data_IF_117830459021
#
_entry.id   IF_117830459021
#
_cell.length_a   1.000
_cell.length_b   1.000
_cell.length_c   1.000
_cell.angle_alpha   90.00
_cell.angle_beta   90.00
_cell.angle_gamma   90.00
#
_symmetry.space_group_name_H-M   'P 1'
#
loop_
_entity.id
_entity.type
_entity.pdbx_description
1 polymer ?
#
# COMPACT_ATOMS: atom_id res chain seq x y z
N UNK A 1 11.84 -2.99 -20.86
CA UNK A 1 11.18 -4.13 -20.49
C UNK A 1 10.08 -4.14 -20.99
N UNK A 2 9.40 -5.27 -22.02
CA UNK A 2 8.31 -5.60 -22.43
C UNK A 2 7.14 -5.76 -21.19
N UNK A 3 6.80 -5.17 -20.64
CA UNK A 3 5.70 -5.76 -19.34
C UNK A 3 4.92 -7.10 -19.75
N UNK A 4 4.64 -7.85 -19.18
CA UNK A 4 4.34 -9.45 -18.95
C UNK A 4 2.87 -8.71 -19.15
N UNK A 5 1.91 -9.98 -19.50
CA UNK A 5 0.38 -9.94 -20.43
C UNK A 5 -0.49 -9.59 -19.03
N UNK A 6 0.38 -10.48 -17.80
CA UNK A 6 -0.22 -10.29 -16.56
C UNK A 6 -0.37 -8.92 -15.85
N UNK A 7 0.79 -8.07 -16.20
CA UNK A 7 1.43 -6.85 -15.91
C UNK A 7 0.16 -5.94 -16.68
N UNK A 8 0.74 -5.96 -17.73
CA UNK A 8 -0.59 -4.97 -18.87
C UNK A 8 -2.03 -5.48 -18.38
N UNK A 9 -2.62 -6.17 -17.88
CA UNK A 9 -4.04 -6.50 -17.67
C UNK A 9 -3.98 -5.91 -15.89
N UNK A 10 -3.30 -6.40 -15.27
CA UNK A 10 -3.10 -5.38 -13.93
C UNK A 10 -2.98 -3.84 -14.16
N UNK A 11 -2.71 -3.24 -14.88
CA UNK A 11 -2.52 -1.90 -14.91
C UNK A 11 -3.42 -1.31 -15.62
N UNK A 12 -4.28 -2.49 -16.55
CA UNK A 12 -6.35 -1.93 -16.80
C UNK A 12 -6.77 -1.53 -16.10
N UNK A 13 -6.65 -2.75 -14.95
CA UNK A 13 -7.55 -2.90 -13.90
C UNK A 13 -7.11 -1.87 -13.08
N UNK A 14 -6.34 -1.25 -12.90
CA UNK A 14 -5.66 -0.30 -11.96
C UNK A 14 -6.15 1.27 -12.36
N UNK A 15 -5.50 1.32 -14.01
CA UNK A 15 -6.19 2.04 -14.56
C UNK A 15 -8.00 2.49 -14.34
N UNK A 16 -8.45 1.57 -14.76
CA UNK A 16 -9.81 1.56 -14.45
C UNK A 16 -10.14 2.06 -12.90
N UNK A 17 -10.10 1.53 -11.59
CA UNK A 17 -9.96 1.53 -10.73
C UNK A 17 -9.73 3.32 -10.52
N UNK A 18 -8.35 4.11 -10.92
CA UNK A 18 -8.00 4.83 -10.44
C UNK A 18 -9.38 6.19 -10.78
N UNK A 19 -9.82 5.54 -12.25
CA UNK A 19 -10.61 6.70 -13.26
C UNK A 19 -12.01 6.87 -12.33
N UNK A 20 -12.19 5.59 -12.37
CA UNK A 20 -14.30 5.31 -11.94
C UNK A 20 -14.29 5.65 -10.52
N UNK A 21 -13.08 5.49 -9.56
CA UNK A 21 -12.80 6.40 -8.16
C UNK A 21 -12.47 7.86 -7.97
N UNK A 22 -11.73 8.38 -9.01
CA UNK A 22 -11.22 9.67 -9.00
C UNK A 22 -9.31 9.15 -8.10
N UNK A 23 -9.33 8.31 -7.67
CA UNK A 23 -8.12 8.11 -7.04
C UNK A 23 -7.00 8.88 -7.09
N UNK A 24 -6.79 8.99 -7.89
CA UNK A 24 -5.54 10.00 -8.39
C UNK A 24 -5.46 11.22 -9.37
N UNK A 25 -5.51 12.37 -8.99
CA UNK A 25 -5.21 13.28 -10.01
C UNK A 25 -3.40 14.08 -10.23
N UNK A 26 -4.10 15.53 -11.59
CA UNK A 26 -2.46 15.83 -11.48
C UNK A 26 -1.54 16.44 -10.58
N UNK A 27 -0.48 16.04 -10.48
CA UNK A 27 0.27 16.65 -9.36
C UNK A 27 0.75 15.87 -7.85
N UNK A 28 -0.51 14.40 -7.79
CA UNK A 28 -0.89 13.83 -6.70
C UNK A 28 0.88 12.95 -6.57
N UNK A 29 1.24 13.41 -5.52
CA UNK A 29 2.37 12.59 -4.79
C UNK A 29 1.91 11.26 -4.11
N UNK A 30 1.80 10.05 -4.89
CA UNK A 30 1.50 8.50 -4.09
C UNK A 30 2.50 8.10 -3.42
N UNK A 31 2.29 7.60 -1.88
CA UNK A 31 3.16 7.18 -1.25
C UNK A 31 2.90 5.21 -1.45
N UNK A 32 3.57 4.55 -1.56
CA UNK A 32 2.87 2.76 -1.48
C UNK A 32 3.85 2.35 -0.25
N UNK A 33 3.06 1.95 0.87
CA UNK A 33 3.81 0.82 1.88
C UNK A 33 4.00 -0.39 1.33
N UNK A 34 5.24 -0.93 1.18
CA UNK A 34 5.53 -1.96 0.80
C UNK A 34 6.03 -3.35 1.74
N UNK A 35 5.15 -3.94 1.97
CA UNK A 35 5.52 -5.39 2.43
C UNK A 35 6.43 -6.17 2.65
N UNK A 36 6.87 -6.11 1.39
CA UNK A 36 7.60 -7.38 0.45
C UNK A 36 6.87 -8.44 -0.23
N UNK A 37 5.77 -8.07 0.33
CA UNK A 37 4.64 -9.49 -0.39
C UNK A 37 4.25 -9.21 -1.98
N UNK A 38 3.85 -9.62 -2.58
CA UNK A 38 3.58 -10.00 -3.97
C UNK A 38 2.58 -8.79 -4.13
N UNK A 39 1.92 -8.38 -3.35
CA UNK A 39 0.66 -7.33 -4.00
C UNK A 39 1.13 -6.09 -4.02
N UNK A 40 1.59 -6.04 -3.02
CA UNK A 40 2.69 -4.52 -2.59
C UNK A 40 3.38 -4.14 -3.41
N UNK A 41 4.30 -4.75 -4.14
CA UNK A 41 5.31 -5.30 -5.16
C UNK A 41 4.05 -4.95 -6.34
N UNK A 42 3.20 -5.73 -6.42
CA UNK A 42 2.64 -5.38 -7.76
C UNK A 42 2.02 -3.73 -7.87
N UNK A 43 1.69 -3.45 -7.04
CA UNK A 43 0.77 -2.41 -7.16
C UNK A 43 1.93 -1.40 -7.11
N UNK A 44 3.29 -1.13 -6.57
CA UNK A 44 4.19 -0.13 -6.66
C UNK A 44 4.44 0.06 -8.37
N UNK A 45 4.82 -1.18 -8.93
CA UNK A 45 5.30 -1.61 -10.30
C UNK A 45 4.15 -1.00 -11.07
N UNK A 46 2.77 -1.63 -11.02
CA UNK A 46 1.73 -1.55 -11.44
C UNK A 46 1.51 0.16 -11.46
N UNK A 47 1.80 1.18 -10.29
CA UNK A 47 1.62 2.47 -10.87
C UNK A 47 2.47 3.46 -11.09
N UNK A 48 3.83 2.82 -11.60
CA UNK A 48 5.42 3.36 -11.87
C UNK A 48 5.04 3.19 -13.25
N UNK A 49 4.27 1.72 -13.90
CA UNK A 49 3.58 1.35 -15.46
C UNK A 49 2.63 2.70 -15.93
N UNK A 50 1.65 2.81 -14.83
CA UNK A 50 0.59 3.77 -15.25
C UNK A 50 0.61 5.21 -15.43
N UNK A 51 1.62 5.38 -14.67
CA UNK A 51 1.99 7.17 -15.13
C UNK A 51 2.62 7.15 -16.42
N UNK A 52 2.69 5.95 -17.29
CA UNK A 52 3.17 6.33 -18.82
C UNK A 52 2.23 6.35 -20.14
N UNK A 53 0.84 6.31 -19.25
CA UNK A 53 -0.26 6.58 -20.63
C UNK A 53 -1.56 6.98 -19.53
N UNK A 54 -1.55 7.06 -18.31
CA UNK A 54 -2.99 8.30 -17.84
C UNK A 54 -2.87 9.48 -18.20
N UNK A 55 -2.65 9.98 -18.86
CA UNK A 55 -2.46 11.11 -19.39
C UNK A 55 -2.21 12.31 -18.49
N UNK A 56 -1.51 12.26 -17.38
CA UNK A 56 -1.11 13.21 -16.21
C UNK A 56 -0.15 12.73 -15.94
N UNK A 57 0.05 13.97 -14.99
CA UNK A 57 1.77 13.29 -14.44
C UNK A 57 1.14 13.32 -12.60
N UNK A 58 1.80 12.12 -11.92
CA UNK A 58 2.12 12.18 -11.07
C UNK A 58 3.09 11.29 -10.25
N UNK A 59 3.92 11.35 -9.25
CA UNK A 59 4.97 10.84 -8.42
C UNK A 59 4.42 9.54 -7.63
N UNK A 60 5.44 8.78 -7.59
CA UNK A 60 5.36 7.28 -6.78
C UNK A 60 6.21 7.19 -5.82
N UNK A 61 5.83 7.05 -4.68
CA UNK A 61 7.70 6.87 -3.53
C UNK A 61 6.82 5.68 -3.23
N UNK A 62 8.28 4.49 -2.96
CA UNK A 62 8.04 3.59 -1.96
C UNK A 62 8.49 3.74 -0.70
N UNK A 63 7.61 3.25 0.29
CA UNK A 63 8.33 3.03 1.78
C UNK A 63 8.31 1.73 2.26
N UNK A 64 9.48 0.98 2.56
CA UNK A 64 9.34 -0.13 3.17
C UNK A 64 9.19 0.29 4.88
N UNK A 65 8.46 -0.43 5.88
CA UNK A 65 8.68 0.01 7.39
C UNK A 65 9.05 -1.29 7.89
N UNK A 66 10.55 -1.50 8.35
CA UNK A 66 11.12 -2.47 8.73
C UNK A 66 11.15 -2.22 10.15
N UNK A 67 10.08 -3.40 10.48
CA UNK A 67 9.65 -3.54 12.31
C UNK A 67 10.99 -4.07 13.11
N UNK A 68 12.06 -4.29 12.39
CA UNK A 68 13.28 -5.31 13.33
C UNK A 68 12.60 -6.36 14.05
N UNK A 69 12.11 -6.97 13.49
CA UNK A 69 11.66 -8.60 14.53
C UNK A 69 12.87 -8.96 14.95
N UNK A 70 13.19 -9.86 15.93
CA UNK A 70 14.02 -10.66 16.80
C UNK A 70 15.64 -9.38 16.55
N UNK A 71 15.16 -8.27 16.75
CA UNK A 71 16.47 -7.25 16.60
C UNK A 71 17.11 -7.30 15.55
N UNK A 72 17.12 -7.99 14.23
CA UNK A 72 17.62 -7.72 12.99
C UNK A 72 17.34 -7.11 12.04
N UNK A 73 17.80 -6.59 11.21
CA UNK A 73 17.52 -5.83 9.65
C UNK A 73 17.16 -6.85 8.64
N UNK A 74 16.45 -6.81 8.22
CA UNK A 74 15.46 -7.76 7.11
C UNK A 74 16.35 -7.07 5.68
N UNK A 75 16.99 -8.09 4.97
CA UNK A 75 17.37 -7.83 3.57
C UNK A 75 16.28 -7.14 2.92
N UNK A 76 16.85 -6.39 2.38
CA UNK A 76 16.03 -5.12 1.01
C UNK A 76 16.29 -5.01 -0.02
N UNK A 77 17.31 -5.81 -0.46
CA UNK A 77 18.59 -5.27 -1.33
C UNK A 77 18.03 -5.76 -3.27
N UNK A 78 16.86 -7.09 -2.98
CA UNK A 78 16.00 -7.23 -4.17
C UNK A 78 15.33 -6.07 -4.24
N UNK A 79 14.57 -5.62 -3.30
CA UNK A 79 13.98 -4.75 -4.02
C UNK A 79 14.16 -3.17 -4.31
N UNK A 80 14.93 -2.83 -3.29
CA UNK A 80 16.12 -1.66 -4.01
C UNK A 80 16.18 -1.93 -5.30
N UNK A 81 17.34 -3.05 -6.10
CA UNK A 81 17.66 -3.04 -7.15
C UNK A 81 16.28 -3.19 -8.58
N UNK A 82 15.03 -3.84 -7.67
CA UNK A 82 13.62 -3.83 -8.71
C UNK A 82 13.63 -2.72 -8.90
N UNK A 83 12.84 -1.81 -8.24
CA UNK A 83 12.70 -0.87 -7.87
C UNK A 83 13.15 0.61 -8.81
N UNK A 84 14.77 0.53 -8.44
CA UNK A 84 15.54 1.10 -9.14
C UNK A 84 15.17 0.86 -11.06
N UNK A 85 15.00 0.02 -11.34
CA UNK A 85 14.52 -0.26 -12.55
C UNK A 85 13.40 0.52 -13.52
N UNK A 86 12.23 1.05 -12.49
CA UNK A 86 11.19 1.83 -12.86
C UNK A 86 11.51 3.16 -12.21
N UNK A 87 12.68 3.27 -11.77
CA UNK A 87 12.95 4.89 -11.37
C UNK A 87 11.49 5.00 -10.05
N UNK A 88 11.97 4.03 -9.52
CA UNK A 88 10.90 4.55 -7.93
C UNK A 88 11.67 4.87 -7.18
N UNK A 89 11.79 6.03 -6.24
CA UNK A 89 12.29 6.20 -5.24
C UNK A 89 11.85 5.44 -4.02
N UNK A 90 12.75 4.96 -3.34
CA UNK A 90 12.56 3.49 -2.11
C UNK A 90 13.50 4.58 -0.91
N UNK A 91 12.57 3.70 -0.36
CA UNK A 91 13.15 4.54 1.43
C UNK A 91 13.02 3.59 2.50
N UNK A 92 13.70 2.90 3.09
CA UNK A 92 13.17 1.76 4.38
C UNK A 92 13.66 2.54 5.50
N UNK A 93 12.43 2.79 6.48
CA UNK A 93 12.67 3.01 7.62
C UNK A 93 12.45 2.09 8.67
N UNK A 94 13.39 1.83 9.43
CA UNK A 94 13.82 1.08 10.63
C UNK A 94 13.01 1.71 11.66
N UNK A 95 12.41 1.01 12.22
CA UNK A 95 11.22 1.25 13.66
C UNK A 95 11.28 0.47 14.97
N UNK A 96 10.86 1.10 15.90
CA UNK A 96 10.99 -0.08 17.13
C UNK A 96 9.52 -0.83 17.22
N UNK A 97 8.77 -0.98 16.00
CA UNK A 97 7.35 -1.67 16.66
C UNK A 97 7.69 -3.01 16.98
N UNK A 98 8.63 -3.97 16.40
CA UNK A 98 8.96 -5.13 16.84
C UNK A 98 9.16 -5.38 18.63
N UNK A 99 10.52 -4.48 19.07
CA UNK A 99 10.53 -4.38 20.01
C UNK A 99 9.68 -3.90 21.00
N UNK A 100 8.91 -3.24 20.76
CA UNK A 100 7.73 -2.45 21.39
C UNK A 100 6.76 -3.25 21.40
N UNK A 101 6.10 -3.96 20.57
CA UNK A 101 5.02 -4.98 20.59
C UNK A 101 5.00 -6.61 21.53
N UNK A 102 6.47 -6.64 21.02
CA UNK A 102 6.85 -7.84 21.38
C UNK A 102 7.35 -8.24 22.76
N UNK A 103 8.45 -7.37 23.24
CA UNK A 103 9.38 -7.70 23.94
C UNK A 103 8.97 -6.70 25.54
N UNK A 104 8.27 -5.45 25.39
CA UNK A 104 7.48 -4.25 25.95
C UNK A 104 6.52 -4.52 26.55
N UNK A 105 5.57 -4.52 25.54
CA UNK A 105 4.13 -4.27 25.96
C UNK A 105 2.90 -5.90 26.35
N UNK A 106 3.69 -6.76 25.76
CA UNK A 106 2.82 -8.65 26.01
C UNK A 106 2.03 -8.45 26.12
N UNK A 107 1.31 -7.35 25.23
CA UNK A 107 -0.21 -7.59 25.20
C UNK A 107 -1.09 -8.58 24.87
N UNK A 108 -2.50 -9.18 24.91
CA UNK A 108 -3.39 -9.95 25.04
C UNK A 108 -3.26 -10.49 23.31
N UNK A 109 -3.30 -9.21 21.98
CA UNK A 109 -3.64 -9.27 20.83
C UNK A 109 -2.45 -8.50 20.31
N UNK A 110 -1.53 -8.96 19.76
CA UNK A 110 0.08 -8.29 19.48
C UNK A 110 0.02 -7.83 18.20
N UNK A 111 -1.14 -8.41 17.47
CA UNK A 111 -0.96 -8.43 15.79
C UNK A 111 -1.76 -7.02 15.74
N UNK A 112 -2.82 -6.90 16.77
CA UNK A 112 -3.81 -5.67 16.25
C UNK A 112 -3.03 -4.47 16.93
N UNK A 113 -2.29 -4.35 18.16
CA UNK A 113 -1.05 -3.39 18.50
C UNK A 113 -0.17 -2.84 17.07
N UNK A 114 0.09 -4.11 16.36
CA UNK A 114 1.37 -4.09 15.28
C UNK A 114 0.82 -3.48 14.60
N UNK A 115 -0.23 -3.67 13.78
CA UNK A 115 -1.07 -2.87 12.67
C UNK A 115 -1.28 -1.72 12.99
N UNK A 116 -1.89 -1.17 13.92
CA UNK A 116 -2.18 0.08 14.41
C UNK A 116 -0.78 1.14 14.45
N UNK A 117 0.47 0.41 15.17
CA UNK A 117 1.12 1.16 14.94
C UNK A 117 2.01 1.66 13.51
N UNK A 118 2.10 0.41 12.69
CA UNK A 118 2.68 -0.01 11.31
C UNK A 118 1.70 1.55 10.35
N UNK A 119 0.47 1.29 10.81
CA UNK A 119 -0.46 2.31 10.08
C UNK A 119 -0.18 3.61 10.52
N UNK A 120 0.01 4.26 11.78
CA UNK A 120 0.13 5.42 12.07
C UNK A 120 1.70 5.75 11.53
N UNK A 121 2.88 4.67 11.94
CA UNK A 121 4.21 5.04 11.39
C UNK A 121 4.35 5.52 9.64
N UNK A 122 3.20 4.66 8.44
CA UNK A 122 3.15 4.65 7.59
C UNK A 122 2.44 5.87 7.07
N UNK A 123 1.43 6.16 7.83
CA UNK A 123 0.80 8.12 7.59
C UNK A 123 2.08 9.15 7.88
N UNK A 124 2.96 8.96 8.80
CA UNK A 124 3.81 9.70 8.83
C UNK A 124 4.98 10.11 8.20
N UNK A 125 5.19 9.09 7.85
CA UNK A 125 6.29 8.61 6.37
C UNK A 125 5.99 9.58 5.61
N UNK A 126 4.21 9.21 5.00
CA UNK A 126 3.64 9.97 3.83
C UNK A 126 3.89 11.38 3.92
N UNK A 127 3.46 12.05 5.46
CA UNK A 127 3.66 13.59 5.52
C UNK A 127 4.79 14.08 5.21
N UNK A 128 5.80 13.53 6.49
CA UNK A 128 7.48 13.89 5.92
C UNK A 128 7.72 13.98 5.08
N UNK A 129 7.42 12.67 3.60
CA UNK A 129 7.89 12.80 2.79
C UNK A 129 7.13 13.81 1.67
N UNK A 130 5.98 14.30 2.27
CA UNK A 130 5.13 15.38 1.45
C UNK A 130 4.55 14.43 0.45
N UNK A 131 3.84 13.53 0.52
CA UNK A 131 3.07 12.76 -0.04
C UNK A 131 1.65 12.80 0.55
N UNK A 132 0.55 13.05 -0.58
CA UNK A 132 -0.86 13.46 -0.24
C UNK A 132 -1.63 12.46 -0.18
N UNK A 133 -1.24 11.28 -1.25
CA UNK A 133 -1.79 10.04 -1.37
C UNK A 133 -1.06 8.69 -0.74
N UNK A 134 -1.54 7.88 -0.01
CA UNK A 134 -1.43 6.54 0.24
C UNK A 134 -1.98 5.50 -0.31
N UNK A 135 -1.21 4.67 -0.89
CA UNK A 135 -1.80 3.48 -1.75
C UNK A 135 -1.80 1.69 -0.86
N UNK A 136 -2.53 1.24 -1.07
CA UNK A 136 -2.52 -0.11 -0.49
C UNK A 136 -3.08 -0.68 -1.66
N UNK A 137 -2.33 -2.31 -1.41
CA UNK A 137 -2.44 -3.31 -1.97
C UNK A 137 -3.70 -4.18 -1.60
N UNK A 138 -4.56 -3.55 -1.38
CA UNK A 138 -6.14 -4.29 -1.01
C UNK A 138 -6.45 -4.87 -2.43
N UNK A 139 -6.77 -5.81 -2.74
CA UNK A 139 -7.89 -6.25 -4.38
C UNK A 139 -9.44 -6.97 -3.97
N UNK A 140 -9.72 -7.40 -5.48
CA UNK A 140 -11.09 -7.63 -5.06
C UNK A 140 -11.36 -8.32 -3.75
N UNK A 141 -10.95 -9.77 -4.11
CA UNK A 141 -10.55 -10.63 -2.93
C UNK A 141 -10.51 -10.15 -1.38
N UNK A 142 -9.48 -9.34 -0.74
CA UNK A 142 -9.89 -8.67 0.45
C UNK A 142 -11.08 -7.83 0.44
N UNK A 143 -11.71 -7.49 -0.26
CA UNK A 143 -13.05 -6.69 -0.52
C UNK A 143 -13.98 -7.29 -0.12
N UNK A 144 -14.39 -8.81 -0.61
CA UNK A 144 -15.19 -9.60 -0.45
C UNK A 144 -14.71 -10.58 0.67
N UNK A 145 -13.85 -10.79 1.05
CA UNK A 145 -13.70 -11.50 2.39
C UNK A 145 -13.86 -10.16 3.96
N UNK A 146 -13.09 -9.25 3.13
CA UNK A 146 -14.10 -7.73 4.60
C UNK A 146 -15.34 -8.24 4.39
N UNK A 147 -15.79 -7.75 3.74
CA UNK A 147 -17.68 -7.83 3.49
C UNK A 147 -18.21 -9.25 4.68
N UNK A 148 -17.58 -10.48 3.76
CA UNK A 148 -18.20 -11.59 4.88
C UNK A 148 -17.88 -11.33 6.01
N UNK A 149 -17.09 -11.13 6.57
CA UNK A 149 -16.37 -10.75 8.19
C UNK A 149 -17.19 -9.78 8.78
N UNK A 150 -17.20 -8.80 8.28
CA UNK A 150 -18.25 -7.51 8.52
C UNK A 150 -19.77 -8.68 8.59
N UNK A 151 -20.53 -8.90 8.17
CA UNK A 151 -21.63 -9.79 7.48
C UNK A 151 -21.95 -10.30 9.29
N UNK A 152 -20.93 -11.40 9.04
CA UNK A 152 -20.98 -12.60 10.06
C UNK A 152 -20.76 -12.95 11.73
N UNK A 153 -19.57 -11.43 11.56
CA UNK A 153 -19.14 -11.12 12.94
C UNK A 153 -19.44 -9.95 13.60
N UNK A 154 -19.94 -8.91 13.20
CA UNK A 154 -20.64 -7.84 13.28
C UNK A 154 -21.87 -7.69 12.84
N UNK A 155 -22.46 -8.32 11.98
CA UNK A 155 -23.83 -8.21 11.97
C UNK A 155 -24.25 -6.75 10.95
N UNK A 156 -22.89 -6.58 10.01
CA UNK A 156 -22.97 -5.00 9.10
C UNK A 156 -22.83 -5.27 7.72
N UNK A 157 -23.52 -4.90 7.00
CA UNK A 157 -23.26 -4.76 5.87
C UNK A 157 -22.15 -3.44 4.95
N UNK A 158 -20.82 -3.92 4.90
CA UNK A 158 -20.12 -3.13 4.32
C UNK A 158 -18.69 -3.58 4.06
N UNK A 159 -17.91 -3.09 3.80
CA UNK A 159 -16.55 -3.10 2.86
C UNK A 159 -15.55 -1.71 3.47
N UNK A 160 -14.51 -2.04 2.82
CA UNK A 160 -13.57 -0.63 3.11
C UNK A 160 -13.83 0.11 1.68
N UNK A 161 -13.68 1.43 1.69
CA UNK A 161 -14.06 2.35 0.80
C UNK A 161 -12.92 2.44 -0.39
N UNK A 162 -13.04 2.29 -1.62
CA UNK A 162 -11.97 2.60 -2.47
C UNK A 162 -11.04 3.69 -2.01
N UNK A 163 -11.86 5.07 -1.53
CA UNK A 163 -11.13 6.20 -1.62
C UNK A 163 -11.68 6.44 0.00
N UNK A 164 -10.22 7.10 1.11
CA UNK A 164 -10.99 6.98 2.76
C UNK A 164 -9.84 8.60 3.01
N UNK A 165 -10.47 9.55 2.76
CA UNK A 165 -9.77 10.57 3.07
C UNK A 165 -10.02 10.82 4.79
N UNK A 166 -8.56 11.29 5.50
CA UNK A 166 -8.19 11.14 7.03
C UNK A 166 -7.99 12.40 7.40
N UNK A 167 -8.85 13.39 7.43
CA UNK A 167 -8.61 14.73 8.02
C UNK A 167 -7.69 14.94 8.78
N UNK A 168 -7.82 14.36 10.07
CA UNK A 168 -6.81 14.40 10.85
C UNK A 168 -5.33 14.46 10.22
N UNK A 169 -4.84 13.94 9.49
CA UNK A 169 -3.88 13.55 9.19
C UNK A 169 -3.33 14.26 7.37
N UNK A 170 -4.51 14.79 6.66
CA UNK A 170 -4.42 15.45 5.23
C UNK A 170 -3.88 15.00 4.41
N UNK A 171 -4.16 13.50 4.44
CA UNK A 171 -4.13 11.93 4.14
C UNK A 171 -5.42 11.25 3.21
N UNK A 172 -5.08 11.36 1.96
CA UNK A 172 -5.79 9.99 1.28
C UNK A 172 -5.51 8.82 1.16
N UNK A 173 -6.44 8.02 1.42
CA UNK A 173 -5.63 6.55 1.41
C UNK A 173 -6.65 5.96 0.12
N UNK A 174 -5.96 4.89 -0.84
CA UNK A 174 -6.48 4.78 -2.31
C UNK A 174 -6.22 3.37 -2.29
N UNK A 175 -6.84 2.63 -3.19
CA UNK A 175 -7.27 0.98 -3.82
C UNK A 175 -6.82 0.87 -4.54
N UNK A 176 -5.80 1.18 -5.74
CA UNK A 176 -6.07 0.97 -7.09
C UNK A 176 -6.13 -0.47 -7.72
N UNK A 177 -5.74 -1.45 -6.60
CA UNK A 177 -5.55 -3.24 -7.33
C UNK A 177 -7.46 -3.63 -6.74
N UNK A 178 -8.20 -2.01 -6.55
CA UNK A 178 -9.86 -3.01 -6.34
C UNK A 178 -10.22 -3.97 -6.81
N UNK A 179 -10.16 -3.88 -8.12
CA UNK A 179 -10.83 -4.25 -9.20
C UNK A 179 -10.10 -5.72 -9.47
N UNK A 180 -8.94 -5.90 -8.96
CA UNK A 180 -8.12 -6.89 -9.59
C UNK A 180 -8.39 -8.04 -8.80
N UNK A 181 -8.29 -9.60 -9.14
CA UNK A 181 -8.48 -10.34 -8.10
C UNK A 181 -7.18 -10.81 -7.64
N UNK A 182 -6.51 -11.34 -7.03
CA UNK A 182 -5.75 -12.18 -6.53
C UNK A 182 -4.95 -12.90 -7.51
N UNK A 183 -5.58 -13.97 -8.44
CA UNK A 183 -5.09 -14.22 -9.16
C UNK A 183 -4.40 -13.65 -11.36
N UNK A 184 -5.32 -12.25 -11.26
CA UNK A 184 -5.22 -11.32 -12.02
C UNK A 184 -3.71 -10.94 -12.69
#
# INVERSE_FOLDING_TARGET
MSSSRAMQRLCGLMRKAVQDYEMIAPGDKVMVGVSGGKDSVALTIGLAELRKYIGFDFTVQAVTLDPQFGGRPMDYTVLQELFAQYDIPYEIRRTEIGPVVFDCRKEKNPCALCAKLRRGALHTAAQELGCNKVALGHHLDDAVETFYMNLWREGRIGCFSPVTYLSRRDLTLIRPMLLATEQA
#
